data_IF_381274087193
#
_entry.id   IF_381274087193
#
_cell.length_a   1.000
_cell.length_b   1.000
_cell.length_c   1.000
_cell.angle_alpha   90.00
_cell.angle_beta   90.00
_cell.angle_gamma   90.00
#
_symmetry.space_group_name_H-M   'P 1'
#
loop_
_entity.id
_entity.type
_entity.pdbx_description
1 polymer ?
#
# COMPACT_ATOMS: atom_id res chain seq x y z
N UNK A 1 -12.20 -3.84 -19.72
CA UNK A 1 -12.12 -4.17 -18.37
C UNK A 1 -13.34 -5.42 -18.07
N UNK A 2 -12.92 -6.47 -17.48
CA UNK A 2 -14.04 -7.39 -17.21
C UNK A 2 -14.53 -6.88 -15.63
N UNK A 3 -15.97 -7.03 -15.20
CA UNK A 3 -16.02 -6.65 -13.44
C UNK A 3 -14.88 -7.20 -12.80
N UNK A 4 -14.72 -8.55 -12.89
CA UNK A 4 -14.14 -9.57 -12.17
C UNK A 4 -12.80 -8.56 -11.67
N UNK A 5 -11.50 -8.60 -13.18
CA UNK A 5 -10.57 -7.92 -12.79
C UNK A 5 -10.83 -6.65 -12.76
N UNK A 6 -11.23 -5.35 -12.31
CA UNK A 6 -11.64 -4.24 -11.93
C UNK A 6 -11.60 -4.62 -10.23
N UNK A 7 -12.39 -5.77 -9.92
CA UNK A 7 -12.35 -5.83 -8.15
C UNK A 7 -10.96 -6.31 -7.65
N UNK A 8 -10.50 -7.19 -8.71
CA UNK A 8 -9.26 -7.39 -8.12
C UNK A 8 -7.91 -6.73 -8.13
N UNK A 9 -8.12 -5.64 -9.30
CA UNK A 9 -7.01 -4.41 -9.10
C UNK A 9 -7.41 -3.85 -7.90
N UNK A 10 -8.27 -3.31 -7.61
CA UNK A 10 -9.14 -2.34 -6.06
C UNK A 10 -8.70 -2.77 -5.01
N UNK A 11 -8.89 -4.53 -4.85
CA UNK A 11 -8.45 -5.52 -3.96
C UNK A 11 -6.89 -5.11 -3.81
N UNK A 12 -6.30 -5.59 -4.74
CA UNK A 12 -4.52 -5.22 -4.45
C UNK A 12 -4.17 -4.16 -4.34
N UNK A 13 -4.70 -2.53 -4.67
CA UNK A 13 -4.38 -1.67 -4.63
C UNK A 13 -4.96 -0.79 -3.23
N UNK A 14 -6.34 -1.66 -2.47
CA UNK A 14 -6.41 -1.17 -1.26
C UNK A 14 -5.98 -1.94 -0.16
N UNK A 15 -6.49 -3.51 -0.45
CA UNK A 15 -5.94 -4.16 0.68
C UNK A 15 -4.93 -4.49 1.32
N UNK A 16 -3.82 -4.08 0.21
CA UNK A 16 -2.73 -4.18 0.73
C UNK A 16 -2.04 -3.26 1.48
N UNK A 17 -1.92 -1.73 1.00
CA UNK A 17 -1.95 -1.01 2.29
C UNK A 17 -2.81 -1.36 3.13
N UNK A 18 -3.95 -1.74 3.18
CA UNK A 18 -4.56 -1.62 4.47
C UNK A 18 -4.35 -2.54 5.45
N UNK A 19 -3.67 -3.95 4.70
CA UNK A 19 -2.99 -5.22 5.87
C UNK A 19 -1.50 -4.56 6.05
N UNK A 20 -1.04 -3.53 5.28
CA UNK A 20 0.37 -3.02 6.41
C UNK A 20 0.06 -2.06 7.66
N UNK A 21 -1.26 -1.07 7.44
CA UNK A 21 -1.88 -0.20 8.57
C UNK A 21 -2.13 -1.29 9.93
N UNK A 22 -2.91 -1.80 9.33
CA UNK A 22 -3.30 -3.11 10.43
C UNK A 22 -2.21 -3.35 11.34
N UNK A 23 -0.92 -3.83 10.70
CA UNK A 23 -0.16 -4.90 10.76
C UNK A 23 0.58 -3.33 12.07
N UNK A 24 1.29 -2.25 11.54
CA UNK A 24 1.23 -1.06 12.02
C UNK A 24 0.62 -1.00 13.41
N UNK A 25 -0.41 -0.74 13.16
CA UNK A 25 -1.57 -0.79 14.70
C UNK A 25 -1.83 -1.46 15.58
N UNK A 26 -1.32 -2.87 15.02
CA UNK A 26 -1.51 -4.03 16.09
C UNK A 26 -0.32 -3.93 17.21
N UNK A 27 0.71 -3.95 16.11
CA UNK A 27 2.46 -3.34 16.77
C UNK A 27 2.22 -2.65 18.28
N UNK A 28 1.80 -1.48 17.54
CA UNK A 28 1.67 0.05 18.07
C UNK A 28 1.07 -0.37 19.33
N UNK A 29 0.10 -0.89 19.64
CA UNK A 29 -1.10 -1.50 20.60
C UNK A 29 -0.21 -2.46 21.55
N UNK A 30 0.60 -3.31 21.38
CA UNK A 30 1.45 -4.07 22.11
C UNK A 30 2.43 -3.68 22.97
N UNK A 31 2.70 -2.06 22.60
CA UNK A 31 4.05 -1.48 23.41
C UNK A 31 3.67 -0.61 24.36
N UNK A 32 3.61 -0.59 25.42
CA UNK A 32 2.98 0.41 26.72
C UNK A 32 4.29 1.68 26.58
N UNK A 33 4.90 1.90 25.59
CA UNK A 33 5.86 3.05 25.57
C UNK A 33 6.17 4.03 24.12
N UNK A 34 5.03 3.37 23.30
CA UNK A 34 5.39 4.32 21.82
C UNK A 34 4.57 5.76 22.28
N UNK A 35 5.76 6.74 22.11
CA UNK A 35 5.09 8.04 22.01
C UNK A 35 5.25 8.76 20.49
N UNK A 36 5.93 7.90 19.49
CA UNK A 36 5.88 8.85 18.47
C UNK A 36 5.15 8.38 16.82
N UNK A 37 3.73 8.35 17.08
CA UNK A 37 2.74 8.31 16.24
C UNK A 37 2.90 9.17 15.05
N UNK A 38 3.30 10.53 15.50
CA UNK A 38 3.33 11.54 14.41
C UNK A 38 4.54 11.23 13.33
N UNK A 39 5.21 10.23 13.61
CA UNK A 39 6.62 9.83 12.87
C UNK A 39 5.91 8.67 12.33
N UNK A 40 5.58 7.91 12.80
CA UNK A 40 5.05 6.45 12.32
C UNK A 40 3.67 7.29 11.27
N UNK A 41 3.07 7.50 11.25
CA UNK A 41 1.62 8.20 10.26
C UNK A 41 3.08 9.12 8.87
N UNK A 42 3.70 9.89 9.67
CA UNK A 42 4.61 10.12 8.44
C UNK A 42 5.25 9.26 7.54
N UNK A 43 5.91 8.56 8.06
CA UNK A 43 6.79 7.25 7.09
C UNK A 43 5.79 6.97 6.99
N UNK A 44 5.11 5.87 7.34
CA UNK A 44 4.10 5.26 6.44
C UNK A 44 3.26 5.92 5.70
N UNK A 45 2.28 6.75 6.06
CA UNK A 45 1.71 7.57 5.47
C UNK A 45 1.53 8.23 4.01
N UNK A 46 2.77 9.02 4.11
CA UNK A 46 3.51 9.36 2.92
C UNK A 46 3.65 8.31 2.13
N UNK A 47 4.73 6.88 2.11
CA UNK A 47 4.59 5.88 1.72
C UNK A 47 3.40 5.15 0.60
N UNK A 48 2.13 5.08 2.10
CA UNK A 48 0.85 4.42 1.31
C UNK A 48 0.13 5.55 0.54
N UNK A 49 -0.07 6.97 0.69
CA UNK A 49 -0.59 7.64 -0.34
C UNK A 49 0.23 7.84 -1.57
N UNK A 50 1.50 7.85 -1.54
CA UNK A 50 2.14 7.52 -3.37
C UNK A 50 1.72 6.01 -3.77
N UNK A 51 1.64 5.20 -2.92
CA UNK A 51 1.41 3.85 -3.78
C UNK A 51 -0.08 3.54 -4.22
N UNK A 52 -1.37 4.41 -3.29
CA UNK A 52 -2.20 4.57 -3.51
C UNK A 52 -2.46 5.16 -4.76
N UNK A 53 -1.77 6.48 -4.76
CA UNK A 53 -1.68 6.73 -5.91
C UNK A 53 -1.43 6.57 -7.46
N UNK A 54 0.11 5.86 -7.36
CA UNK A 54 0.21 4.47 -8.19
C UNK A 54 -0.79 3.87 -8.75
N UNK A 55 -1.17 3.36 -8.24
CA UNK A 55 -2.01 2.32 -7.94
C UNK A 55 -2.91 2.55 -9.22
N UNK A 56 -4.04 3.48 -8.25
CA UNK A 56 -4.99 4.00 -9.84
C UNK A 56 -4.47 4.68 -10.58
N UNK A 57 -3.70 5.17 -11.01
CA UNK A 57 -2.98 5.44 -12.30
C UNK A 57 -2.83 4.84 -13.22
N UNK A 58 -2.15 3.21 -12.71
CA UNK A 58 -1.95 2.24 -13.41
C UNK A 58 -3.48 1.38 -13.68
N UNK A 59 -4.27 1.54 -12.89
CA UNK A 59 -5.88 0.45 -12.93
C UNK A 59 -6.04 1.32 -14.17
N UNK A 60 -6.50 3.05 -14.09
CA UNK A 60 -6.94 3.80 -15.24
C UNK A 60 -5.89 3.60 -16.54
N UNK A 61 -4.87 3.53 -16.40
CA UNK A 61 -4.14 3.56 -17.47
C UNK A 61 -4.37 1.88 -18.38
N UNK A 62 -4.44 0.92 -17.06
CA UNK A 62 -4.95 -0.25 -18.11
C UNK A 62 -6.53 -0.45 -18.69
N UNK A 63 -7.24 0.85 -18.15
CA UNK A 63 -8.63 0.80 -18.52
C UNK A 63 -8.62 0.98 -20.41
N UNK A 64 -7.81 2.21 -20.18
CA UNK A 64 -7.78 2.99 -21.75
C UNK A 64 -6.88 2.49 -22.56
N UNK A 65 -5.90 1.47 -22.15
CA UNK A 65 -4.92 1.26 -23.48
C UNK A 65 -4.83 -0.41 -23.24
N UNK A 66 -5.91 -1.01 -22.24
CA UNK A 66 -6.00 -2.69 -22.73
C UNK A 66 -4.90 -3.10 -22.43
N UNK A 67 -4.23 -2.94 -21.47
CA UNK A 67 -2.99 -3.64 -20.84
C UNK A 67 -3.25 -5.22 -20.63
N UNK A 68 -2.18 -5.97 -20.58
CA UNK A 68 -2.39 -7.32 -20.22
C UNK A 68 -2.56 -7.25 -18.47
N UNK A 69 -3.13 -8.63 -18.35
CA UNK A 69 -3.75 -8.25 -16.91
C UNK A 69 -2.45 -8.59 -15.88
N UNK A 70 -1.72 -9.65 -16.32
CA UNK A 70 -0.28 -9.79 -15.58
C UNK A 70 0.95 -8.79 -15.49
N UNK A 71 0.79 -8.08 -16.27
CA UNK A 71 1.89 -6.93 -16.63
C UNK A 71 0.97 -5.64 -15.86
N UNK A 72 -0.21 -5.61 -15.49
CA UNK A 72 -0.91 -4.66 -14.72
C UNK A 72 -0.71 -5.01 -13.44
N UNK A 73 -0.65 -6.14 -13.15
CA UNK A 73 -0.54 -7.12 -11.99
C UNK A 73 1.11 -6.68 -11.23
N UNK A 74 1.55 -6.82 -12.14
CA UNK A 74 3.06 -6.67 -11.88
C UNK A 74 3.43 -4.80 -11.62
N UNK A 75 3.20 -4.30 -12.23
CA UNK A 75 3.40 -3.30 -12.09
C UNK A 75 2.18 -2.52 -10.55
N UNK A 76 1.22 -3.42 -10.44
CA UNK A 76 0.46 -3.02 -9.29
C UNK A 76 1.68 -3.14 -8.09
N UNK A 77 2.10 -4.54 -8.17
CA UNK A 77 2.97 -4.81 -6.86
C UNK A 77 3.85 -4.26 -6.73
N UNK A 78 4.80 -3.49 -8.07
CA UNK A 78 5.87 -2.59 -7.95
C UNK A 78 5.22 -0.87 -7.25
N UNK A 79 3.95 -0.78 -7.74
CA UNK A 79 3.69 0.58 -7.27
C UNK A 79 3.64 0.59 -5.55
N UNK A 80 3.84 -0.53 -4.77
CA UNK A 80 3.11 -0.88 -3.00
C UNK A 80 4.77 -1.20 -2.69
N UNK A 81 6.08 -0.92 -3.56
CA UNK A 81 7.33 -0.64 -2.66
C UNK A 81 7.41 0.65 -1.71
N UNK A 82 6.86 1.80 -1.93
CA UNK A 82 7.26 2.87 -1.19
C UNK A 82 6.28 2.85 0.40
N UNK A 83 5.25 1.94 0.06
CA UNK A 83 4.34 2.18 1.56
C UNK A 83 5.13 0.44 2.25
N UNK A 84 5.89 -0.44 1.37
CA UNK A 84 6.50 -1.00 1.94
C UNK A 84 7.98 -0.78 2.49
N UNK A 85 8.32 0.09 1.98
CA UNK A 85 9.84 0.92 2.92
C UNK A 85 9.42 1.66 3.87
N UNK A 86 7.99 2.27 3.52
CA UNK A 86 7.82 3.30 5.07
C UNK A 86 6.98 2.31 6.03
N UNK A 87 6.45 1.16 6.10
CA UNK A 87 6.36 0.14 6.71
C UNK A 87 7.18 -0.39 7.36
N UNK A 88 8.45 -0.93 6.31
CA UNK A 88 10.04 -1.19 7.14
C UNK A 88 10.63 0.08 8.38
N UNK A 89 10.56 1.06 7.28
CA UNK A 89 11.07 2.13 8.44
C UNK A 89 10.46 2.41 9.52
N UNK A 90 9.00 2.05 9.61
CA UNK A 90 8.08 2.53 10.95
C UNK A 90 8.25 0.55 11.87
N UNK A 91 8.55 -0.37 11.14
CA UNK A 91 9.18 -0.93 12.09
C UNK A 91 10.16 -1.26 13.05
N UNK A 92 11.43 -0.70 12.03
CA UNK A 92 12.45 -0.45 13.18
C UNK A 92 12.58 0.43 14.12
N UNK A 93 11.45 1.65 14.50
CA UNK A 93 11.14 2.36 15.47
C UNK A 93 10.61 1.02 16.76
N UNK A 94 9.95 -0.18 16.34
CA UNK A 94 9.57 -0.90 16.99
C UNK A 94 10.71 -1.82 17.75
N UNK A 95 11.56 -2.06 17.21
CA UNK A 95 13.04 -2.94 17.69
C UNK A 95 13.43 -1.82 18.69
#
# INVERSE_FOLDING_TARGET
MRKNERLIFYAVAYMTVFNYALILTLIAFNRDTFTDYTGLVLRFGIGALISIFFSILIIRNHRYLKKEFTSTLIKLSIAHIPALIGLALSFIMFL
#
